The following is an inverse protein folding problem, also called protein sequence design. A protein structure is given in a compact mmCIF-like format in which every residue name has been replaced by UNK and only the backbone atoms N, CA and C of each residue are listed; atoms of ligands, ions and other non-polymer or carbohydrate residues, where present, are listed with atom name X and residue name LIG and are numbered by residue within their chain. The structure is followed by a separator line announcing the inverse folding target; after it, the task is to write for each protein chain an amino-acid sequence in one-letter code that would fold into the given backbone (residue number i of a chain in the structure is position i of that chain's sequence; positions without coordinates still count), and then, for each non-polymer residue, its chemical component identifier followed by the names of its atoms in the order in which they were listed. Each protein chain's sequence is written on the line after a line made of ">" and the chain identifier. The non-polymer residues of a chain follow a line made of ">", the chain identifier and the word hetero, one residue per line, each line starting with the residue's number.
data_IF_773034281873
#
_entry.id   IF_773034281873
#
_cell.length_a   1.000
_cell.length_b   1.000
_cell.length_c   1.000
_cell.angle_alpha   90.00
_cell.angle_beta   90.00
_cell.angle_gamma   90.00
#
_symmetry.space_group_name_H-M   'P 1'
#
loop_
_entity.id
_entity.type
_entity.pdbx_description
1 polymer ?
#
# COMPACT_ATOMS: atom_id res chain seq x y z
N UNK A 1 -19.58 -21.98 3.18
CA UNK A 1 -19.31 -21.62 2.09
C UNK A 1 -19.14 -20.22 1.81
N UNK A 2 -18.31 -19.38 1.70
CA UNK A 2 -18.33 -17.77 1.28
C UNK A 2 -18.87 -17.71 -0.32
N UNK A 3 -20.16 -17.20 -0.35
CA UNK A 3 -20.24 -17.30 -1.64
C UNK A 3 -19.20 -15.58 -2.15
N UNK A 4 -18.43 -16.40 -3.37
CA UNK A 4 -17.46 -15.31 -3.84
C UNK A 4 -18.52 -14.76 -4.78
N UNK A 5 -18.83 -13.07 -4.81
CA UNK A 5 -19.38 -12.37 -5.43
C UNK A 5 -18.23 -12.12 -6.37
N UNK A 6 -19.38 -12.59 -7.97
CA UNK A 6 -18.35 -12.27 -8.90
C UNK A 6 -18.11 -10.39 -9.52
N UNK A 7 -17.12 -9.97 -9.39
CA UNK A 7 -17.07 -8.67 -9.76
C UNK A 7 -16.14 -8.07 -10.83
N UNK A 8 -16.68 -7.35 -12.00
CA UNK A 8 -16.07 -6.29 -12.98
C UNK A 8 -15.02 -5.20 -12.28
N UNK A 9 -13.80 -5.32 -12.17
CA UNK A 9 -12.70 -4.14 -11.05
C UNK A 9 -12.15 -3.77 -12.34
N UNK A 10 -12.36 -2.73 -12.19
CA UNK A 10 -11.67 -1.46 -13.12
C UNK A 10 -10.74 -0.77 -12.05
N UNK A 11 -9.47 -0.43 -12.34
CA UNK A 11 -8.46 0.46 -11.72
C UNK A 11 -7.32 0.90 -12.58
N UNK A 12 -7.50 2.08 -11.93
CA UNK A 12 -6.04 3.17 -12.83
C UNK A 12 -5.00 2.19 -12.74
N UNK A 13 -3.81 2.46 -13.86
CA UNK A 13 -2.62 2.08 -13.80
C UNK A 13 -1.94 3.53 -13.25
N UNK A 14 -1.09 3.32 -11.59
CA UNK A 14 -0.85 4.52 -11.04
C UNK A 14 0.60 3.82 -10.72
N UNK A 15 1.32 5.21 -10.87
CA UNK A 15 2.95 5.34 -10.22
C UNK A 15 2.96 6.51 -8.82
N UNK A 16 2.81 6.40 -7.32
CA UNK A 16 2.87 6.73 -6.53
C UNK A 16 4.70 7.10 -5.92
N UNK A 17 5.32 7.87 -6.60
CA UNK A 17 6.24 8.34 -5.54
C UNK A 17 6.57 9.08 -4.64
N UNK A 18 6.83 9.22 -3.70
CA UNK A 18 7.14 9.72 -2.36
C UNK A 18 8.42 9.93 -1.87
N UNK A 19 8.62 11.07 -1.53
CA UNK A 19 10.31 11.22 -0.79
C UNK A 19 9.68 12.25 0.84
N UNK A 20 9.88 11.10 1.67
CA UNK A 20 9.56 12.14 3.28
C UNK A 20 11.23 11.72 4.26
N UNK A 21 11.02 13.55 4.71
CA UNK A 21 11.83 13.99 5.97
C UNK A 21 10.78 13.45 6.99
N UNK A 22 11.27 12.60 7.67
CA UNK A 22 10.79 11.96 8.50
C UNK A 22 10.79 12.59 9.96
N UNK A 23 12.04 13.43 9.96
CA UNK A 23 12.79 14.22 11.12
C UNK A 23 11.17 14.47 12.40
N UNK A 24 10.63 15.99 11.30
CA UNK A 24 9.51 16.47 11.82
C UNK A 24 8.50 15.96 12.56
N UNK A 25 8.07 14.73 11.29
CA UNK A 25 7.21 13.77 11.64
C UNK A 25 7.38 13.11 13.14
N UNK A 26 8.39 12.54 13.50
CA UNK A 26 9.01 11.55 14.16
C UNK A 26 9.03 11.90 15.59
N UNK A 27 9.46 13.13 15.75
CA UNK A 27 9.35 14.20 16.69
C UNK A 27 7.96 14.79 17.08
N UNK A 28 7.46 14.92 16.15
CA UNK A 28 5.84 15.35 16.31
C UNK A 28 5.16 13.91 16.63
N UNK A 29 5.38 12.88 16.77
CA UNK A 29 5.12 11.40 17.13
C UNK A 29 5.81 11.28 18.89
N UNK A 30 6.19 12.07 19.02
CA UNK A 30 7.23 11.62 20.27
C UNK A 30 8.45 11.00 20.40
N UNK A 31 8.99 10.61 19.09
CA UNK A 31 9.82 10.52 18.67
C UNK A 31 11.07 11.23 18.46
N UNK A 32 11.61 11.96 19.63
CA UNK A 32 12.47 13.25 19.92
C UNK A 32 13.29 13.40 20.24
N UNK A 33 13.81 12.14 21.54
CA UNK A 33 14.65 12.10 21.96
C UNK A 33 16.26 11.59 21.29
N UNK A 34 16.25 11.03 20.51
CA UNK A 34 17.18 10.38 19.14
C UNK A 34 17.78 10.91 18.27
N UNK A 35 16.69 12.80 18.28
CA UNK A 35 17.32 13.51 17.80
C UNK A 35 17.93 14.73 18.44
N UNK A 36 17.73 14.30 19.80
CA UNK A 36 18.67 15.64 20.71
C UNK A 36 19.74 15.21 21.21
N UNK A 37 20.40 16.64 22.21
CA UNK A 37 21.71 15.91 22.62
C UNK A 37 21.24 14.81 23.86
N UNK A 38 20.41 14.45 24.09
CA UNK A 38 20.31 13.59 25.24
C UNK A 38 19.99 11.91 24.71
N UNK A 39 19.89 11.83 23.31
CA UNK A 39 20.14 10.52 23.01
C UNK A 39 21.11 10.39 23.13
N UNK A 40 20.34 8.66 24.20
CA UNK A 40 21.11 7.53 24.10
C UNK A 40 21.24 5.95 23.40
N UNK A 41 22.37 6.41 22.17
CA UNK A 41 22.75 5.96 21.32
C UNK A 41 23.90 4.50 21.73
N UNK A 42 24.28 4.02 22.75
CA UNK A 42 25.31 3.64 23.38
C UNK A 42 25.14 1.85 22.84
N UNK A 43 23.73 1.44 22.56
CA UNK A 43 23.75 -0.03 21.95
C UNK A 43 24.59 0.15 20.95
N UNK A 44 24.87 0.97 19.76
CA UNK A 44 25.28 1.01 18.69
C UNK A 44 26.91 1.37 19.13
N UNK A 45 27.06 2.71 19.96
CA UNK A 45 28.51 2.76 20.14
C UNK A 45 28.26 3.37 21.20
N UNK A 46 29.75 2.72 22.23
CA UNK A 46 29.71 3.82 23.66
C UNK A 46 30.46 4.53 23.70
N UNK A 47 31.43 5.18 22.79
CA UNK A 47 32.21 6.61 22.57
C UNK A 47 32.89 6.55 21.01
N UNK A 48 32.43 7.88 20.65
CA UNK A 48 31.80 9.45 21.52
C UNK A 48 30.24 9.10 20.98
N UNK A 49 29.31 10.19 22.14
CA UNK A 49 27.82 9.98 21.99
C UNK A 49 27.36 10.18 20.39
N UNK A 50 26.53 9.88 20.34
CA UNK A 50 25.89 10.20 18.78
C UNK A 50 24.47 10.22 19.42
N UNK A 51 23.98 11.42 18.12
CA UNK A 51 22.52 11.64 18.10
C UNK A 51 22.13 11.55 16.22
N UNK A 52 21.15 11.43 16.03
CA UNK A 52 20.70 11.33 14.32
C UNK A 52 20.35 13.05 14.41
N UNK A 53 20.98 13.14 13.36
CA UNK A 53 20.59 14.32 12.47
C UNK A 53 19.31 14.72 12.12
N UNK A 54 18.95 13.43 10.83
CA UNK A 54 17.91 13.70 9.80
C UNK A 54 17.79 12.10 9.99
N UNK A 55 16.08 11.76 9.15
CA UNK A 55 16.33 10.72 9.00
C UNK A 55 14.94 10.92 7.31
N UNK A 56 14.58 9.95 6.59
CA UNK A 56 14.27 10.29 5.15
C UNK A 56 13.90 8.88 4.90
N UNK A 57 12.97 8.69 4.15
CA UNK A 57 12.00 7.53 3.60
C UNK A 57 11.52 7.95 2.18
N UNK A 58 12.37 7.11 1.29
CA UNK A 58 11.38 7.41 -0.25
C UNK A 58 11.37 5.90 -0.39
N UNK A 59 9.88 6.17 -1.34
CA UNK A 59 8.89 4.97 -1.72
C UNK A 59 8.10 5.22 -2.93
N UNK A 60 8.51 3.91 -3.80
CA UNK A 60 7.59 3.66 -4.95
C UNK A 60 6.54 2.94 -5.28
N UNK A 61 5.19 3.27 -5.60
CA UNK A 61 4.71 2.06 -5.91
C UNK A 61 3.86 2.09 -7.31
N UNK A 62 3.83 1.41 -8.00
CA UNK A 62 3.50 1.10 -9.15
C UNK A 62 2.95 -0.33 -9.60
N UNK A 63 1.38 0.17 -9.86
CA UNK A 63 0.56 -1.06 -10.66
C UNK A 63 -0.03 -0.69 -12.01
N UNK A 64 0.11 -1.77 -12.97
CA UNK A 64 0.15 -2.32 -14.03
C UNK A 64 -0.85 -3.21 -14.20
N UNK A 65 -0.78 -3.81 -15.27
CA UNK A 65 -1.57 -4.93 -15.70
C UNK A 65 -1.08 -6.51 -15.58
N UNK A 66 0.57 -6.16 -15.46
CA UNK A 66 1.81 -7.05 -15.35
C UNK A 66 1.68 -7.62 -14.28
N UNK A 67 2.18 -6.70 -13.05
CA UNK A 67 2.25 -7.13 -11.83
C UNK A 67 1.39 -7.70 -10.99
N UNK A 68 0.12 -7.98 -11.20
CA UNK A 68 -0.49 -9.30 -10.98
C UNK A 68 -1.17 -10.05 -12.06
N UNK A 69 -1.02 -11.04 -12.59
CA UNK A 69 -1.61 -11.68 -13.99
C UNK A 69 -2.65 -11.92 -13.84
N UNK A 70 -3.05 -10.87 -14.89
CA UNK A 70 -4.46 -10.42 -15.49
C UNK A 70 -5.04 -12.06 -15.99
N UNK A 71 -5.41 -12.79 -15.34
CA UNK A 71 -6.45 -13.90 -15.51
C UNK A 71 -7.41 -12.89 -16.05
N UNK A 72 -7.32 -12.60 -17.51
CA UNK A 72 -8.70 -12.57 -18.38
C UNK A 72 -9.06 -14.00 -18.72
N UNK A 73 -9.28 -14.58 -17.64
CA UNK A 73 -9.66 -16.26 -18.43
C UNK A 73 -11.12 -15.92 -19.00
N UNK A 74 -11.09 -16.16 -20.55
CA UNK A 74 -11.57 -16.15 -21.49
C UNK A 74 -12.71 -17.24 -21.49
N UNK A 75 -13.79 -17.08 -20.39
CA UNK A 75 -14.71 -18.80 -19.90
C UNK A 75 -15.95 -18.34 -21.37
N UNK A 76 -16.09 -19.45 -22.07
CA UNK A 76 -16.99 -19.65 -22.64
C UNK A 76 -17.92 -20.47 -22.09
N UNK A 77 -19.49 -20.60 -21.57
CA UNK A 77 -19.97 -21.35 -20.69
C UNK A 77 -21.55 -21.90 -21.39
N UNK A 78 -21.31 -22.71 -21.76
CA UNK A 78 -22.83 -23.13 -21.93
C UNK A 78 -23.94 -23.48 -20.86
N UNK A 79 -24.87 -22.19 -21.12
CA UNK A 79 -26.17 -22.41 -19.84
C UNK A 79 -27.48 -22.41 -20.37
N UNK A 80 -28.13 -23.67 -20.02
CA UNK A 80 -29.37 -23.56 -20.06
C UNK A 80 -30.10 -22.05 -20.77
N UNK A 81 -31.12 -21.96 -21.99
CA UNK A 81 -31.29 -20.71 -22.14
C UNK A 81 -32.36 -19.99 -20.79
N UNK A 82 -32.75 -21.00 -19.98
CA UNK A 82 -33.72 -20.07 -18.86
C UNK A 82 -32.55 -20.06 -17.77
N UNK A 83 -31.87 -19.67 -17.81
CA UNK A 83 -30.56 -19.90 -16.08
C UNK A 83 -31.04 -18.13 -16.40
N UNK A 84 -31.05 -17.12 -15.16
CA UNK A 84 -30.99 -16.22 -15.26
C UNK A 84 -29.71 -16.07 -14.72
N UNK A 85 -28.55 -15.42 -15.57
CA UNK A 85 -27.12 -14.93 -14.68
C UNK A 85 -27.20 -13.91 -14.19
N UNK A 86 -26.58 -13.61 -12.92
CA UNK A 86 -26.69 -12.60 -12.59
C UNK A 86 -25.49 -12.04 -12.81
N UNK A 87 -25.93 -10.63 -13.21
CA UNK A 87 -24.39 -9.84 -13.57
C UNK A 87 -23.54 -9.53 -12.81
N UNK A 88 -22.41 -9.40 -12.89
CA UNK A 88 -21.09 -8.93 -12.00
C UNK A 88 -21.67 -7.61 -11.67
N UNK A 89 -21.25 -7.67 -10.15
CA UNK A 89 -21.36 -6.39 -9.96
C UNK A 89 -20.09 -5.55 -9.92
N UNK A 90 -20.33 -4.50 -11.11
CA UNK A 90 -19.00 -3.77 -11.16
C UNK A 90 -18.45 -2.68 -10.31
N UNK A 91 -17.04 -2.70 -9.73
CA UNK A 91 -16.13 -1.39 -9.56
C UNK A 91 -15.32 -1.15 -9.85
N UNK A 92 -15.75 0.37 -9.95
CA UNK A 92 -14.92 1.36 -10.64
C UNK A 92 -14.07 2.39 -9.55
N UNK A 93 -12.51 2.18 -9.60
CA UNK A 93 -11.73 3.22 -8.76
C UNK A 93 -11.77 4.27 -9.66
N UNK A 94 -12.47 5.37 -9.88
CA UNK A 94 -12.37 6.74 -10.71
C UNK A 94 -12.79 8.36 -9.79
N UNK A 95 -12.49 7.96 -8.73
CA UNK A 95 -12.40 9.07 -7.46
C UNK A 95 -11.34 8.57 -6.49
N UNK A 96 -10.77 9.49 -5.49
CA UNK A 96 -10.41 9.17 -4.37
C UNK A 96 -10.17 8.19 -3.66
N UNK A 97 -9.19 6.89 -3.69
CA UNK A 97 -9.13 5.81 -2.98
C UNK A 97 -7.78 5.65 -2.29
N UNK A 98 -8.15 4.59 -1.13
CA UNK A 98 -6.84 4.37 -0.44
C UNK A 98 -6.53 3.27 -0.68
N UNK A 99 -5.38 3.20 -0.80
CA UNK A 99 -4.63 1.53 -1.07
C UNK A 99 -3.71 1.02 0.11
N UNK A 100 -3.85 -0.32 0.15
CA UNK A 100 -2.71 -0.96 1.19
C UNK A 100 -2.52 -2.13 0.72
N UNK A 101 -0.58 -2.83 0.62
CA UNK A 101 -0.06 -3.35 0.03
C UNK A 101 0.31 -3.80 1.00
N UNK A 102 -0.53 -5.51 1.66
CA UNK A 102 -0.37 -6.23 2.82
C UNK A 102 0.47 -7.72 2.37
N UNK A 103 1.42 -8.20 3.44
CA UNK A 103 1.64 -9.25 3.55
C UNK A 103 1.68 -9.81 5.01
N UNK A 104 0.82 -11.08 4.86
CA UNK A 104 0.71 -11.78 6.15
C UNK A 104 0.04 -10.96 7.34
N UNK A 105 -0.84 -10.22 6.61
CA UNK A 105 -1.83 -8.90 7.57
C UNK A 105 -0.43 -7.93 8.12
N UNK A 106 0.26 -7.65 7.50
CA UNK A 106 0.91 -6.60 7.60
C UNK A 106 1.41 -5.56 6.77
N UNK A 107 0.60 -4.31 7.23
CA UNK A 107 1.14 -3.46 5.71
C UNK A 107 2.36 -2.99 5.31
N UNK A 108 2.86 -3.57 4.35
CA UNK A 108 4.32 -2.84 3.55
C UNK A 108 3.98 -1.35 2.88
N UNK A 109 2.84 -1.11 2.22
CA UNK A 109 2.47 0.26 1.73
C UNK A 109 1.04 0.91 2.21
N UNK A 110 0.96 1.86 2.14
CA UNK A 110 -0.35 2.30 2.22
C UNK A 110 -0.26 3.75 2.13
N UNK A 111 -1.27 4.12 0.87
CA UNK A 111 -1.36 5.22 0.45
C UNK A 111 -3.16 5.90 -0.44
N UNK A 112 -2.89 7.14 -0.28
CA UNK A 112 -4.12 7.34 -0.99
C UNK A 112 -3.79 8.11 -2.29
N UNK A 113 -4.42 7.30 -3.24
CA UNK A 113 -4.33 7.83 -5.17
C UNK A 113 -5.76 8.69 -5.24
N UNK A 114 -4.89 9.89 -5.64
CA UNK A 114 -6.57 11.29 -5.60
C UNK A 114 -6.19 11.67 -6.87
#
# INVERSE_FOLDING_TARGET
>A
MASQLAFQLTVPKMKVETDYKLKEALIKMGIDDMFSDEADLSGIVKSPKLKVSDAAHKAIIEVDEEGTTAAAASTVKIVPMMLIMEEPKKFVADHPFLFILTKDMNPLFMGQFV
#
